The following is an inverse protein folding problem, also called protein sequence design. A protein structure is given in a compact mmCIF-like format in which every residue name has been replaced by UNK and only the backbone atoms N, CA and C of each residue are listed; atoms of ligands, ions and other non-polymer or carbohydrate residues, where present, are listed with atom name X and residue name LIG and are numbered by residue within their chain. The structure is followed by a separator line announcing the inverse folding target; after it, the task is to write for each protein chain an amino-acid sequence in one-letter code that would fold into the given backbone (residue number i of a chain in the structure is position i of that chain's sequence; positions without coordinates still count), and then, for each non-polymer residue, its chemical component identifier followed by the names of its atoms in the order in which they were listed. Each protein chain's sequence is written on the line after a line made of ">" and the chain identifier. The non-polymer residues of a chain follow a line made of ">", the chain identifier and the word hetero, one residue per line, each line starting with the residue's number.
data_IF_855699895675
#
_entry.id   IF_855699895675
#
_cell.length_a   1.000
_cell.length_b   1.000
_cell.length_c   1.000
_cell.angle_alpha   90.00
_cell.angle_beta   90.00
_cell.angle_gamma   90.00
#
_symmetry.space_group_name_H-M   'P 1'
#
loop_
_entity.id
_entity.type
_entity.pdbx_description
1 polymer ?
#
# COMPACT_ATOMS: atom_id res chain seq x y z
N UNK A 1 -33.81 -12.89 -4.08
CA UNK A 1 -34.11 -12.36 -5.76
C UNK A 1 -32.11 -12.16 -5.93
N UNK A 2 -32.24 -12.28 -7.07
CA UNK A 2 -30.60 -12.47 -7.74
C UNK A 2 -30.94 -11.02 -8.79
N UNK A 3 -30.29 -9.54 -7.91
CA UNK A 3 -30.12 -8.56 -9.17
C UNK A 3 -28.72 -8.45 -9.61
N UNK A 4 -28.81 -8.34 -10.95
CA UNK A 4 -27.51 -8.26 -11.93
C UNK A 4 -27.55 -6.70 -12.34
N UNK A 5 -26.56 -6.05 -11.49
CA UNK A 5 -26.52 -4.55 -12.04
C UNK A 5 -25.83 -4.35 -13.23
N UNK A 6 -25.77 -3.32 -14.23
CA UNK A 6 -25.16 -3.39 -15.43
C UNK A 6 -24.06 -2.75 -14.95
N UNK A 7 -22.88 -3.40 -15.53
CA UNK A 7 -21.15 -2.24 -15.26
C UNK A 7 -21.04 -1.63 -16.08
N UNK A 8 -20.80 -0.22 -16.48
CA UNK A 8 -20.21 0.40 -16.90
C UNK A 8 -18.60 1.03 -16.61
N UNK A 9 -17.64 0.55 -17.33
CA UNK A 9 -16.47 1.35 -17.24
C UNK A 9 -16.70 2.92 -17.09
N UNK A 10 -15.74 3.76 -15.92
CA UNK A 10 -16.15 5.27 -16.47
C UNK A 10 -15.07 5.67 -17.27
N UNK A 11 -15.44 6.00 -18.19
CA UNK A 11 -14.62 6.98 -19.44
C UNK A 11 -12.81 7.89 -18.68
N UNK A 12 -12.74 8.23 -17.82
CA UNK A 12 -11.72 8.75 -17.07
C UNK A 12 -10.70 7.79 -17.04
N UNK A 13 -11.32 6.52 -16.71
CA UNK A 13 -9.78 5.33 -17.10
C UNK A 13 -9.37 4.77 -17.68
N UNK A 14 -9.81 5.35 -19.18
CA UNK A 14 -9.17 5.04 -20.38
C UNK A 14 -8.29 6.26 -20.80
N UNK A 15 -8.42 7.25 -19.97
CA UNK A 15 -7.12 9.11 -20.61
C UNK A 15 -6.42 8.79 -18.94
N UNK A 16 -6.86 8.02 -17.85
CA UNK A 16 -5.36 7.67 -16.49
C UNK A 16 -4.43 6.91 -16.94
N UNK A 17 -4.57 6.06 -17.76
CA UNK A 17 -4.16 4.75 -17.61
C UNK A 17 -2.96 4.34 -18.64
N UNK A 18 -2.95 5.15 -19.93
CA UNK A 18 -1.67 4.86 -20.36
C UNK A 18 0.10 5.54 -19.87
N UNK A 19 0.76 5.42 -18.89
CA UNK A 19 1.67 5.13 -18.27
C UNK A 19 2.97 4.47 -19.16
N UNK A 20 3.51 5.53 -19.82
CA UNK A 20 4.85 4.81 -20.79
C UNK A 20 5.93 4.75 -19.84
N UNK A 21 6.02 3.72 -19.10
CA UNK A 21 7.56 4.09 -17.49
C UNK A 21 8.70 3.99 -18.67
N UNK A 22 8.77 3.95 -20.08
CA UNK A 22 10.18 4.25 -20.93
C UNK A 22 10.15 5.81 -20.63
N UNK A 23 9.42 6.77 -20.54
CA UNK A 23 9.62 7.96 -20.90
C UNK A 23 9.48 8.95 -19.47
N UNK A 24 9.24 8.00 -18.54
CA UNK A 24 9.90 8.89 -17.63
C UNK A 24 10.86 8.99 -16.94
N UNK A 25 11.53 10.29 -16.69
CA UNK A 25 12.86 10.84 -16.15
C UNK A 25 13.55 9.97 -14.75
N UNK A 26 14.57 9.75 -15.33
CA UNK A 26 15.26 9.16 -14.44
C UNK A 26 16.29 10.24 -13.35
N UNK A 27 15.95 9.41 -11.88
CA UNK A 27 16.15 10.85 -10.98
C UNK A 27 17.87 10.75 -10.84
N UNK A 28 18.17 12.36 -10.74
CA UNK A 28 19.88 12.36 -10.81
C UNK A 28 20.05 11.78 -9.84
N UNK A 29 19.79 11.65 -8.72
CA UNK A 29 20.25 11.27 -7.52
C UNK A 29 19.43 10.35 -6.14
N UNK A 30 19.63 9.14 -6.64
CA UNK A 30 18.95 8.16 -6.17
C UNK A 30 18.88 8.04 -4.35
N UNK A 31 20.15 8.21 -4.07
CA UNK A 31 20.21 8.40 -2.41
C UNK A 31 18.79 8.73 -1.82
N UNK A 32 18.92 10.74 -2.54
CA UNK A 32 18.08 11.64 -2.16
C UNK A 32 16.09 10.79 -2.93
N UNK A 33 16.19 10.18 -3.71
CA UNK A 33 15.43 9.77 -3.94
C UNK A 33 14.39 9.19 -3.05
N UNK A 34 15.45 7.86 -2.78
CA UNK A 34 15.23 7.07 -1.74
C UNK A 34 14.77 7.12 -0.57
N UNK A 35 15.24 8.54 0.32
CA UNK A 35 15.10 9.11 1.59
C UNK A 35 13.83 9.72 1.06
N UNK A 36 13.34 10.32 0.17
CA UNK A 36 11.58 11.03 -0.27
C UNK A 36 11.12 9.75 -0.46
N UNK A 37 11.10 8.75 -0.85
CA UNK A 37 10.60 7.93 -1.18
C UNK A 37 9.85 7.25 0.27
N UNK A 38 11.52 6.89 0.90
CA UNK A 38 10.68 6.31 2.57
C UNK A 38 10.02 7.23 3.46
N UNK A 39 9.99 8.82 3.27
CA UNK A 39 8.97 9.80 4.48
C UNK A 39 8.00 9.56 3.26
N UNK A 40 7.65 9.35 2.49
CA UNK A 40 6.02 9.40 2.08
C UNK A 40 5.37 8.87 3.05
N UNK A 41 4.05 9.11 3.46
CA UNK A 41 2.72 8.12 4.48
C UNK A 41 2.99 6.94 3.29
N UNK A 42 2.43 6.81 2.05
CA UNK A 42 2.20 5.67 1.72
C UNK A 42 2.91 4.57 1.47
N UNK A 43 4.36 4.91 1.87
CA UNK A 43 5.73 3.70 2.00
C UNK A 43 6.13 3.89 3.48
N UNK A 44 5.69 4.90 3.91
CA UNK A 44 6.74 4.73 5.57
C UNK A 44 5.72 4.06 6.52
N UNK A 45 7.14 3.54 7.36
CA UNK A 45 6.28 2.73 8.90
C UNK A 45 5.27 2.60 9.30
N UNK A 46 4.19 1.51 9.34
CA UNK A 46 2.68 1.95 10.12
C UNK A 46 2.82 1.48 11.67
N UNK A 47 4.26 1.97 11.79
CA UNK A 47 4.30 1.97 13.65
C UNK A 47 3.24 2.43 14.32
N UNK A 48 3.02 3.52 13.76
CA UNK A 48 2.03 4.94 14.47
C UNK A 48 0.42 4.05 14.77
N UNK A 49 -0.03 3.10 13.59
CA UNK A 49 -1.45 2.73 13.77
C UNK A 49 -1.38 1.24 14.41
N UNK A 50 -0.66 0.58 14.91
CA UNK A 50 -0.44 -0.75 14.92
C UNK A 50 0.44 -0.80 16.58
N UNK A 51 1.09 0.39 17.19
CA UNK A 51 1.36 0.45 18.54
C UNK A 51 0.37 1.22 19.31
N UNK A 52 -1.07 1.69 18.67
CA UNK A 52 -2.12 2.02 19.33
C UNK A 52 -2.42 1.22 20.44
N UNK A 53 -2.64 -0.23 19.80
CA UNK A 53 -3.27 -1.19 20.52
C UNK A 53 -2.44 -2.66 20.71
N UNK A 54 -2.71 -3.33 21.40
CA UNK A 54 -2.31 -4.46 22.00
C UNK A 54 -2.53 -5.76 20.58
N UNK A 55 -1.49 -6.16 19.95
CA UNK A 55 -1.40 -7.22 18.75
C UNK A 55 -1.41 -8.37 19.37
N UNK A 56 -1.14 -8.41 20.49
CA UNK A 56 -0.56 -10.01 21.29
C UNK A 56 -1.48 -10.78 22.24
N UNK A 57 -2.79 -9.71 22.11
CA UNK A 57 -3.77 -10.43 22.91
C UNK A 57 -4.29 -12.02 22.87
N UNK A 58 -4.02 -12.70 24.45
CA UNK A 58 -4.14 -14.01 24.82
C UNK A 58 -2.71 -14.73 24.07
N UNK A 59 -1.35 -14.09 23.58
CA UNK A 59 -0.34 -14.28 23.58
C UNK A 59 -0.57 -15.45 21.70
N UNK A 60 -1.56 -15.42 21.33
CA UNK A 60 -1.96 -16.40 20.32
C UNK A 60 -1.60 -15.93 18.38
N UNK A 61 -0.82 -14.59 18.77
CA UNK A 61 -0.05 -14.47 17.94
C UNK A 61 1.16 -14.22 17.26
N UNK A 62 1.65 -15.23 16.75
CA UNK A 62 2.65 -15.85 16.22
C UNK A 62 3.99 -15.15 15.31
N UNK A 63 3.05 -14.19 14.08
CA UNK A 63 3.62 -12.77 13.33
C UNK A 63 3.24 -11.49 13.96
N UNK A 64 3.35 -10.93 14.34
CA UNK A 64 3.15 -9.28 14.81
C UNK A 64 2.53 -8.19 13.37
N UNK A 65 2.30 -7.68 13.60
CA UNK A 65 1.65 -6.35 13.02
C UNK A 65 3.43 -5.70 12.35
N UNK A 66 3.79 -5.30 11.32
CA UNK A 66 5.09 -4.85 10.60
C UNK A 66 5.39 -6.06 9.59
N UNK A 67 5.43 -7.34 9.53
CA UNK A 67 5.37 -8.12 9.05
C UNK A 67 4.63 -8.36 7.19
N UNK A 68 4.55 -8.90 6.28
CA UNK A 68 4.18 -9.27 5.38
C UNK A 68 2.21 -9.43 5.33
N UNK A 69 2.40 -10.53 6.48
CA UNK A 69 1.47 -10.96 6.90
C UNK A 69 0.93 -11.71 8.73
N UNK A 70 0.23 -11.30 8.90
CA UNK A 70 0.17 -11.68 10.18
C UNK A 70 -0.54 -12.78 10.55
N UNK A 71 0.18 -14.20 11.77
CA UNK A 71 -0.39 -15.03 11.53
C UNK A 71 -0.85 -15.23 13.08
N UNK A 72 -2.14 -15.77 13.13
CA UNK A 72 -2.43 -16.36 14.79
C UNK A 72 -3.58 -17.74 14.53
N UNK A 73 -2.48 -18.33 15.93
CA UNK A 73 -2.77 -20.33 16.12
C UNK A 73 -4.50 -20.36 16.45
#
# INVERSE_FOLDING_TARGET
>A
PQYTMPARKPAYLDEARPLDINALPEPKNYNATLLQLLARPNIAHKGFVFEQYDSTVRTNTVVGPGADAAVIR
#
